data_IF_884792687698
#
_entry.id   IF_884792687698
#
_cell.length_a   1.000
_cell.length_b   1.000
_cell.length_c   1.000
_cell.angle_alpha   90.00
_cell.angle_beta   90.00
_cell.angle_gamma   90.00
#
_symmetry.space_group_name_H-M   'P 1'
#
loop_
_entity.id
_entity.type
_entity.pdbx_description
1 polymer ?
#
# COMPACT_ATOMS: atom_id res chain seq x y z
N UNK A 1 -38.33 11.12 3.67
CA UNK A 1 -37.25 10.88 4.98
C UNK A 1 -36.56 9.78 5.07
N UNK A 2 -35.30 9.70 5.29
CA UNK A 2 -34.70 11.09 5.33
C UNK A 2 -33.14 10.91 4.71
N UNK A 3 -32.33 11.42 5.02
CA UNK A 3 -30.90 12.15 4.36
C UNK A 3 -29.84 11.13 3.26
N UNK A 4 -30.07 11.14 1.84
CA UNK A 4 -28.86 11.23 1.54
C UNK A 4 -27.69 11.93 1.47
N UNK A 5 -26.88 11.80 2.40
CA UNK A 5 -25.67 12.00 2.60
C UNK A 5 -24.92 12.22 1.64
N UNK A 6 -24.71 13.44 1.40
CA UNK A 6 -24.26 13.84 -0.62
C UNK A 6 -22.25 13.86 0.47
N UNK A 7 -21.94 12.66 0.25
CA UNK A 7 -20.17 12.50 0.17
C UNK A 7 -19.60 13.75 -0.25
N UNK A 8 -18.82 14.88 0.45
CA UNK A 8 -17.64 15.58 -0.22
C UNK A 8 -16.79 14.92 -1.15
N UNK A 9 -16.75 15.08 -1.45
CA UNK A 9 -16.08 14.38 -2.99
C UNK A 9 -15.12 15.58 -2.82
N UNK A 10 -13.97 15.47 -1.96
CA UNK A 10 -13.02 16.71 -2.44
C UNK A 10 -12.09 15.33 -2.98
N UNK A 11 -11.67 15.79 -4.48
CA UNK A 11 -10.54 15.54 -5.02
C UNK A 11 -9.33 16.51 -5.04
N UNK A 12 -8.21 16.52 -4.37
CA UNK A 12 -7.17 17.18 -4.76
C UNK A 12 -6.46 16.49 -5.79
N UNK A 13 -5.98 17.02 -6.80
CA UNK A 13 -5.00 17.06 -7.46
C UNK A 13 -3.32 17.40 -7.33
N UNK A 14 -2.72 16.50 -7.47
CA UNK A 14 -0.82 16.76 -7.02
C UNK A 14 -0.59 16.99 -8.52
N UNK A 15 -0.23 17.96 -9.29
CA UNK A 15 0.19 18.94 -10.17
C UNK A 15 1.74 18.75 -10.13
N UNK A 16 2.68 18.09 -10.29
CA UNK A 16 3.92 18.20 -10.68
C UNK A 16 4.42 18.66 -12.10
N UNK A 17 6.04 19.27 -12.38
CA UNK A 17 6.64 18.38 -13.52
C UNK A 17 7.30 17.66 -13.61
N UNK A 18 7.75 17.08 -14.64
CA UNK A 18 9.07 15.81 -14.82
C UNK A 18 9.53 16.21 -13.41
N UNK A 19 10.06 15.51 -12.91
CA UNK A 19 10.85 15.51 -11.76
C UNK A 19 10.75 16.32 -10.24
N UNK A 20 9.32 16.74 -10.31
CA UNK A 20 8.88 17.58 -9.22
C UNK A 20 8.59 16.66 -8.27
N UNK A 21 8.41 16.60 -6.72
CA UNK A 21 7.97 16.42 -6.18
C UNK A 21 6.57 17.52 -5.50
N UNK A 22 5.44 16.69 -5.80
CA UNK A 22 4.33 17.20 -5.05
C UNK A 22 3.76 16.72 -3.39
N UNK A 23 3.71 17.50 -2.60
CA UNK A 23 3.24 16.83 -1.51
C UNK A 23 1.90 17.31 -1.08
N UNK A 24 1.42 17.07 0.00
CA UNK A 24 0.16 16.98 0.30
C UNK A 24 -0.14 16.64 1.57
N UNK A 25 -0.87 17.31 2.50
CA UNK A 25 -1.02 16.53 3.74
C UNK A 25 -2.38 16.78 3.91
N UNK A 26 -3.55 15.90 4.09
CA UNK A 26 -4.88 15.21 4.69
C UNK A 26 -5.13 15.21 6.08
N UNK A 27 -6.24 15.89 6.94
CA UNK A 27 -6.57 15.70 8.03
C UNK A 27 -7.02 13.93 8.25
N UNK A 28 -6.81 12.89 8.93
CA UNK A 28 -7.51 11.80 8.33
C UNK A 28 -7.70 11.01 9.96
N UNK A 29 -8.83 10.40 9.83
CA UNK A 29 -8.83 9.93 12.04
C UNK A 29 -8.01 8.45 11.69
N UNK A 30 -7.28 8.48 13.07
CA UNK A 30 -6.91 7.45 13.08
C UNK A 30 -8.00 5.80 12.96
N UNK A 31 -7.68 4.53 12.62
CA UNK A 31 -8.82 3.60 12.34
C UNK A 31 -9.39 3.42 10.79
N UNK A 32 -9.08 4.61 10.27
CA UNK A 32 -9.45 4.30 8.76
C UNK A 32 -9.02 3.74 8.11
N UNK A 33 -9.58 3.39 6.53
CA UNK A 33 -8.95 2.69 5.32
C UNK A 33 -8.47 4.09 4.53
N UNK A 34 -7.16 3.54 4.30
CA UNK A 34 -6.44 4.17 2.78
C UNK A 34 -5.99 3.28 2.05
N UNK A 35 -6.32 3.54 0.84
CA UNK A 35 -6.43 2.86 -0.20
C UNK A 35 -5.17 3.61 -1.00
N UNK A 36 -4.12 3.13 -1.70
CA UNK A 36 -3.52 2.89 -3.02
C UNK A 36 -3.88 2.50 -3.85
N UNK A 37 -4.62 3.02 -5.00
CA UNK A 37 -4.80 2.63 -6.65
C UNK A 37 -3.81 2.74 -7.45
N UNK A 38 -3.76 1.98 -8.32
CA UNK A 38 -3.03 1.73 -9.67
C UNK A 38 -1.60 2.23 -9.40
N UNK A 39 -0.92 2.14 -8.12
CA UNK A 39 0.74 2.45 -8.10
C UNK A 39 1.60 2.00 -8.86
N UNK A 40 2.65 2.27 -9.42
CA UNK A 40 4.13 2.24 -9.92
C UNK A 40 5.08 2.46 -9.23
N UNK A 41 6.03 2.36 -9.61
CA UNK A 41 7.09 2.89 -9.00
C UNK A 41 7.37 2.28 -7.56
N UNK A 42 8.28 3.06 -6.39
CA UNK A 42 8.60 3.18 -5.45
C UNK A 42 7.73 3.38 -4.60
N UNK A 43 6.98 2.74 -3.39
CA UNK A 43 5.83 3.21 -2.41
C UNK A 43 6.14 2.69 -1.36
N UNK A 44 6.99 3.77 -0.25
CA UNK A 44 7.09 3.58 0.57
C UNK A 44 5.53 4.12 1.45
N UNK A 45 5.44 3.29 2.30
CA UNK A 45 4.48 3.65 3.37
C UNK A 45 4.76 3.28 4.50
N UNK A 46 4.54 4.09 5.52
CA UNK A 46 5.25 4.38 7.05
C UNK A 46 4.13 4.94 7.88
N UNK A 47 3.78 4.33 9.30
CA UNK A 47 2.78 4.20 10.28
C UNK A 47 3.68 5.11 10.96
N UNK A 48 2.50 6.70 11.21
CA UNK A 48 3.61 7.62 12.27
C UNK A 48 1.95 7.56 13.39
N UNK A 49 2.60 8.80 14.21
CA UNK A 49 1.75 9.36 15.38
C UNK A 49 0.53 10.28 15.02
N UNK A 50 0.46 11.04 14.05
CA UNK A 50 -0.10 11.99 13.57
C UNK A 50 -1.76 11.54 12.93
N UNK A 51 -3.10 12.16 13.28
CA UNK A 51 -4.16 12.02 12.45
C UNK A 51 -4.31 12.54 11.29
N UNK A 52 -3.28 12.63 10.38
CA UNK A 52 -2.75 12.96 8.98
C UNK A 52 -2.06 11.91 8.35
N UNK A 53 -2.69 11.85 6.88
CA UNK A 53 -2.17 11.48 5.94
C UNK A 53 -0.92 12.40 4.60
N UNK A 54 0.20 12.67 4.63
CA UNK A 54 1.12 13.07 4.25
C UNK A 54 1.53 12.16 3.12
N UNK A 55 1.68 12.48 1.83
CA UNK A 55 1.78 11.98 0.50
C UNK A 55 2.79 12.64 0.23
N UNK A 56 3.81 12.42 -0.55
CA UNK A 56 4.99 12.62 -1.39
C UNK A 56 5.09 11.92 -2.34
N UNK A 57 4.45 12.72 -3.70
CA UNK A 57 4.46 11.82 -5.44
C UNK A 57 5.83 12.26 -5.79
N UNK A 58 6.94 11.46 -6.40
CA UNK A 58 7.64 12.26 -7.08
C UNK A 58 7.50 11.80 -8.74
N UNK A 59 7.08 12.41 -9.47
CA UNK A 59 6.74 12.01 -10.73
C UNK A 59 7.95 12.29 -11.88
N UNK A 60 7.85 11.06 -12.89
CA UNK A 60 9.16 11.14 -14.07
C UNK A 60 8.44 11.60 -15.28
N UNK A 61 7.15 11.92 -15.43
CA UNK A 61 6.21 12.45 -16.13
C UNK A 61 5.27 13.31 -15.90
N UNK A 62 5.16 14.73 -16.37
CA UNK A 62 4.11 15.72 -15.76
C UNK A 62 2.26 15.26 -16.17
N UNK A 63 2.56 14.19 -17.38
CA UNK A 63 1.01 14.25 -17.94
C UNK A 63 0.55 12.97 -16.63
N UNK A 64 1.52 12.33 -15.83
CA UNK A 64 0.85 11.82 -14.70
C UNK A 64 -0.04 12.43 -13.96
N UNK A 65 -1.56 11.90 -13.95
CA UNK A 65 -2.19 12.53 -12.55
C UNK A 65 -2.60 11.56 -11.46
N UNK A 66 -1.92 12.32 -9.84
CA UNK A 66 -1.91 11.60 -9.06
C UNK A 66 -3.33 12.40 -8.03
N UNK A 67 -4.43 11.75 -7.89
CA UNK A 67 -5.61 12.45 -7.58
C UNK A 67 -6.25 11.29 -5.67
N UNK A 68 -6.05 12.40 -4.78
CA UNK A 68 -6.40 12.26 -3.54
C UNK A 68 -7.98 12.50 -3.54
N UNK A 69 -8.40 11.41 -2.96
CA UNK A 69 -9.89 11.30 -3.45
C UNK A 69 -10.65 10.78 -1.47
N UNK A 70 -11.11 11.78 -0.75
CA UNK A 70 -12.12 11.69 0.17
C UNK A 70 -13.44 10.56 -0.21
N UNK A 71 -13.16 9.47 -0.17
CA UNK A 71 -14.65 8.20 -0.37
C UNK A 71 -15.37 8.35 1.18
N UNK A 72 -15.12 8.44 1.86
CA UNK A 72 -15.82 9.17 3.15
C UNK A 72 -14.75 9.27 4.50
N UNK A 73 -15.70 9.90 5.13
CA UNK A 73 -15.37 10.47 6.85
C UNK A 73 -13.45 9.48 7.25
N UNK A 74 -14.08 7.95 6.79
CA UNK A 74 -12.80 6.80 6.90
C UNK A 74 -12.63 6.29 6.02
N UNK A 75 -12.62 7.05 4.49
CA UNK A 75 -11.49 6.08 3.54
C UNK A 75 -11.08 7.60 2.39
N UNK A 76 -9.90 7.15 2.33
CA UNK A 76 -9.17 7.93 1.19
C UNK A 76 -8.66 7.25 0.61
N UNK A 77 -8.71 7.59 -0.99
CA UNK A 77 -7.81 6.86 -1.95
C UNK A 77 -6.70 7.90 -2.43
N UNK A 78 -5.97 7.06 -2.98
CA UNK A 78 -5.01 8.02 -3.41
C UNK A 78 -4.57 6.70 -5.05
N UNK A 79 -4.98 7.63 -5.88
CA UNK A 79 -5.28 7.32 -7.04
C UNK A 79 -4.12 7.84 -8.25
N UNK A 80 -3.32 6.79 -9.10
CA UNK A 80 -3.17 7.37 -10.08
C UNK A 80 -3.27 6.95 -11.29
N UNK A 81 -3.44 7.98 -12.15
CA UNK A 81 -3.85 8.07 -13.44
C UNK A 81 -2.60 8.72 -14.46
N UNK A 82 -2.45 7.65 -15.55
CA UNK A 82 -2.01 7.41 -17.26
C UNK A 82 -2.26 8.00 -17.94
N UNK A 83 -1.78 8.92 -18.39
CA UNK A 83 -2.61 9.53 -20.08
C UNK A 83 -2.46 7.88 -20.84
N UNK A 84 -3.90 8.47 -21.36
CA UNK A 84 -4.70 7.19 -22.42
C UNK A 84 -3.47 7.19 -23.56
N UNK A 85 -2.88 6.04 -23.40
CA UNK A 85 -1.73 5.37 -24.59
C UNK A 85 -1.80 6.06 -26.27
N UNK A 86 -1.22 7.30 -26.04
CA UNK A 86 -0.70 7.79 -27.49
C UNK A 86 -0.36 6.63 -28.55
N UNK A 87 -1.09 5.95 -29.44
CA UNK A 87 -0.22 4.66 -30.37
C UNK A 87 0.58 5.23 -31.21
N UNK A 88 1.52 6.34 -30.94
CA UNK A 88 2.66 6.66 -31.56
C UNK A 88 3.73 6.85 -31.05
N UNK A 89 4.15 6.52 -30.01
CA UNK A 89 5.55 6.35 -29.46
C UNK A 89 5.44 4.91 -29.58
N UNK A 90 7.13 5.37 -30.53
CA UNK A 90 8.02 4.09 -30.80
C UNK A 90 8.82 3.49 -29.58
N UNK A 91 8.89 4.24 -28.61
CA UNK A 91 9.42 3.77 -26.97
C UNK A 91 8.41 3.71 -25.97
N UNK A 92 8.59 2.84 -25.30
CA UNK A 92 7.70 2.35 -24.01
C UNK A 92 8.66 3.43 -22.66
N UNK A 93 8.09 4.05 -22.45
CA UNK A 93 8.94 4.96 -21.69
C UNK A 93 8.34 4.35 -20.22
N UNK A 94 8.92 4.03 -19.33
CA UNK A 94 8.13 3.04 -18.38
C UNK A 94 8.08 4.40 -17.15
N UNK A 95 6.54 4.92 -17.33
CA UNK A 95 6.12 5.61 -16.56
C UNK A 95 5.97 5.07 -15.07
N UNK A 96 6.99 5.53 -14.32
CA UNK A 96 7.06 5.42 -12.63
C UNK A 96 6.35 6.83 -11.72
N UNK A 97 6.26 6.60 -10.45
CA UNK A 97 5.73 7.83 -9.90
C UNK A 97 5.94 7.47 -8.21
N UNK A 98 7.05 7.72 -7.25
CA UNK A 98 7.65 7.07 -6.17
C UNK A 98 6.94 8.02 -5.64
N UNK A 99 6.67 7.12 -4.77
CA UNK A 99 4.93 7.79 -3.74
C UNK A 99 6.19 7.66 -2.15
N UNK A 100 6.06 8.25 -1.01
CA UNK A 100 6.60 8.05 0.08
C UNK A 100 5.04 8.39 0.57
N UNK A 101 4.41 7.68 1.45
CA UNK A 101 3.21 7.89 2.01
C UNK A 101 3.34 7.65 3.74
N UNK A 102 2.65 8.76 4.40
CA UNK A 102 2.64 8.84 5.89
C UNK A 102 1.38 8.54 6.44
N UNK A 103 1.04 7.15 7.33
CA UNK A 103 -0.28 7.59 7.56
C UNK A 103 -0.53 7.42 8.94
N UNK A 104 -1.70 7.18 9.84
CA UNK A 104 -1.95 7.14 11.00
C UNK A 104 -1.77 5.34 11.24
N UNK A 105 -1.07 4.75 12.61
CA UNK A 105 -0.72 3.79 12.49
C UNK A 105 -1.62 2.94 12.55
N UNK A 106 -2.71 2.93 12.80
CA UNK A 106 -3.95 2.12 13.39
C UNK A 106 -4.89 2.30 11.70
N UNK A 107 -4.71 2.76 10.77
CA UNK A 107 -4.91 2.82 9.84
C UNK A 107 -5.06 1.39 8.43
N UNK A 108 -6.44 1.20 8.21
CA UNK A 108 -6.55 0.02 7.29
C UNK A 108 -5.69 0.37 6.31
N UNK A 109 -4.75 -0.43 5.78
CA UNK A 109 -4.30 -0.10 4.64
C UNK A 109 -4.36 -1.27 3.11
N UNK A 110 -4.78 -0.36 2.21
CA UNK A 110 -4.97 -1.83 0.68
C UNK A 110 -4.43 -0.93 -0.24
N UNK A 111 -3.46 -1.92 -0.72
CA UNK A 111 -2.52 -1.50 -1.84
C UNK A 111 -2.80 -2.02 -3.10
N UNK A 112 -2.76 -1.70 -4.34
CA UNK A 112 -3.31 -2.00 -5.65
C UNK A 112 -1.79 -1.39 -6.35
N UNK A 113 -0.57 -2.31 -6.66
CA UNK A 113 0.66 -1.75 -6.89
C UNK A 113 0.68 -2.73 -8.26
N UNK A 114 1.32 -2.19 -9.58
CA UNK A 114 1.36 -2.74 -10.82
C UNK A 114 2.53 -3.38 -11.07
N UNK A 115 3.46 -2.11 -10.74
CA UNK A 115 5.38 -2.24 -11.19
C UNK A 115 6.34 -1.88 -10.15
N UNK A 116 6.70 -2.54 -9.31
CA UNK A 116 7.80 -1.50 -8.47
C UNK A 116 8.48 -2.41 -6.86
N UNK A 117 8.76 -1.52 -6.31
CA UNK A 117 9.16 -1.97 -4.86
C UNK A 117 8.08 -1.12 -3.88
N UNK A 118 7.13 -2.27 -2.87
CA UNK A 118 6.20 -1.56 -2.23
C UNK A 118 7.43 -2.17 -0.72
N UNK A 119 7.28 -1.15 0.33
CA UNK A 119 8.01 -0.45 1.36
C UNK A 119 6.80 -0.40 2.30
N UNK A 120 6.30 -1.34 3.44
CA UNK A 120 5.08 -0.86 4.34
C UNK A 120 6.17 -1.06 5.52
N UNK A 121 6.15 -0.19 6.71
CA UNK A 121 6.71 0.32 8.10
C UNK A 121 5.70 0.90 8.93
N UNK A 122 5.76 0.37 10.43
CA UNK A 122 5.14 0.93 11.55
C UNK A 122 3.39 1.11 11.35
N UNK A 123 2.83 0.32 10.49
CA UNK A 123 1.74 0.26 10.55
C UNK A 123 0.86 -1.06 11.10
N UNK A 124 0.23 -0.87 12.17
CA UNK A 124 -0.76 -1.73 13.06
C UNK A 124 -1.60 -2.43 13.03
N UNK A 125 -2.61 -1.56 11.86
CA UNK A 125 -3.87 -1.82 10.87
C UNK A 125 -4.07 -3.30 10.31
N UNK A 126 -4.85 -3.36 9.72
CA UNK A 126 -4.86 -4.32 9.18
C UNK A 126 -4.09 -4.35 7.32
N UNK A 127 -4.05 -5.04 6.83
CA UNK A 127 -2.71 -4.80 5.03
C UNK A 127 -3.24 -5.62 4.16
N UNK A 128 -3.45 -4.76 3.41
CA UNK A 128 -4.56 -5.94 2.24
C UNK A 128 -3.17 -5.22 0.84
N UNK A 129 -2.35 -6.15 0.06
CA UNK A 129 -0.76 -5.65 -0.70
C UNK A 129 -1.23 -6.57 -1.73
N UNK A 130 -1.83 -5.92 -3.15
CA UNK A 130 -1.61 -6.97 -4.40
C UNK A 130 -0.80 -6.32 -5.37
N UNK A 131 0.62 -6.57 -5.26
CA UNK A 131 1.41 -6.19 -6.38
C UNK A 131 1.29 -6.85 -7.55
N UNK A 132 1.81 -6.59 -9.00
CA UNK A 132 1.57 -7.28 -10.28
C UNK A 132 3.35 -8.00 -10.38
N UNK A 133 4.33 -6.79 -10.45
CA UNK A 133 5.70 -7.46 -10.31
C UNK A 133 6.82 -6.25 -9.80
N UNK A 134 7.23 -7.07 -8.98
CA UNK A 134 8.75 -6.34 -8.27
C UNK A 134 8.77 -6.54 -6.85
N UNK A 135 8.89 -6.54 -5.60
CA UNK A 135 8.91 -6.96 -4.52
C UNK A 135 8.08 -5.91 -3.54
N UNK A 136 7.46 -6.97 -2.31
CA UNK A 136 6.99 -6.02 -1.26
C UNK A 136 7.60 -6.64 -0.07
N UNK A 137 8.00 -5.88 0.82
CA UNK A 137 8.76 -5.64 1.78
C UNK A 137 7.83 -5.30 3.19
N UNK A 138 7.08 -5.83 3.89
CA UNK A 138 5.97 -5.28 5.12
C UNK A 138 7.17 -5.84 6.64
N UNK A 139 7.48 -4.54 6.94
CA UNK A 139 7.69 -4.21 8.16
C UNK A 139 7.13 -4.65 9.70
N UNK A 140 6.72 -4.81 10.50
CA UNK A 140 5.70 -5.24 11.29
C UNK A 140 6.33 -5.08 12.81
N UNK A 141 5.30 -4.01 13.73
CA UNK A 141 5.62 -3.99 14.73
C UNK A 141 5.76 -5.28 15.72
N UNK A 142 6.99 -5.92 16.37
CA UNK A 142 6.66 -6.72 17.69
C UNK A 142 6.84 -6.31 19.14
N UNK A 143 5.42 -7.05 19.95
CA UNK A 143 4.61 -7.90 19.56
C UNK A 143 3.29 -7.76 19.00
N UNK A 144 2.88 -8.48 18.33
CA UNK A 144 1.38 -8.50 17.77
C UNK A 144 1.19 -9.89 17.44
N UNK A 145 -0.33 -10.03 17.44
CA UNK A 145 -0.77 -11.27 17.16
C UNK A 145 -1.25 -10.94 15.61
N UNK A 146 -0.39 -11.51 14.57
CA UNK A 146 -0.74 -10.99 12.87
C UNK A 146 -1.19 -12.71 12.31
N UNK A 147 -2.35 -12.57 11.44
CA UNK A 147 -2.36 -13.18 10.81
C UNK A 147 -1.73 -13.22 8.93
N UNK A 148 -1.03 -13.77 9.01
CA UNK A 148 -0.15 -13.34 7.84
C UNK A 148 -0.33 -14.92 6.42
N UNK A 149 -1.44 -14.01 5.57
CA UNK A 149 -1.49 -14.80 4.46
C UNK A 149 -0.56 -13.92 3.01
N UNK A 150 0.80 -14.84 3.00
CA UNK A 150 1.47 -14.24 1.75
C UNK A 150 1.77 -15.09 0.65
N UNK A 151 1.64 -14.40 -0.94
CA UNK A 151 1.60 -15.48 -1.90
C UNK A 151 2.77 -14.95 -2.82
N UNK A 152 3.75 -15.39 -3.87
CA UNK A 152 3.83 -15.29 -5.05
C UNK A 152 3.52 -15.96 -5.85
N UNK A 153 3.28 -15.78 -7.04
CA UNK A 153 2.97 -16.88 -8.28
C UNK A 153 4.25 -17.37 -9.15
N UNK A 154 5.25 -16.68 -8.78
CA UNK A 154 6.94 -16.42 -9.24
C UNK A 154 7.57 -15.39 -8.19
N UNK A 155 8.30 -16.37 -7.03
CA UNK A 155 9.35 -15.72 -6.72
C UNK A 155 9.44 -16.59 -5.20
N UNK A 156 10.39 -15.54 -4.17
CA UNK A 156 10.26 -16.55 -2.50
C UNK A 156 9.37 -15.65 -2.38
N UNK A 157 8.68 -16.20 -0.37
CA UNK A 157 8.15 -15.43 -0.13
C UNK A 157 9.32 -16.02 1.61
N UNK A 158 9.49 -14.82 2.27
CA UNK A 158 10.35 -15.60 3.50
C UNK A 158 9.70 -14.37 4.82
N UNK A 159 9.74 -14.78 5.94
CA UNK A 159 8.60 -14.12 6.55
C UNK A 159 9.65 -14.36 8.67
N UNK A 160 10.27 -13.12 9.11
CA UNK A 160 10.81 -13.31 10.16
C UNK A 160 9.56 -14.04 11.35
N UNK A 161 8.10 -13.99 11.52
CA UNK A 161 7.69 -14.54 12.72
C UNK A 161 7.48 -15.90 12.59
N UNK A 162 7.00 -16.16 13.93
CA UNK A 162 6.71 -17.42 13.98
C UNK A 162 5.41 -18.08 13.47
N UNK A 163 5.47 -18.33 12.72
CA UNK A 163 3.60 -18.64 12.13
C UNK A 163 4.34 -19.51 10.60
N UNK A 164 3.97 -20.32 10.36
CA UNK A 164 3.85 -21.21 9.44
C UNK A 164 4.34 -20.98 8.16
N UNK A 165 5.46 -20.67 7.89
CA UNK A 165 5.86 -19.94 6.00
C UNK A 165 5.59 -21.46 5.33
N UNK A 166 4.52 -21.14 4.75
CA UNK A 166 4.05 -22.45 3.63
C UNK A 166 4.40 -22.21 2.16
N UNK A 167 5.65 -21.67 1.82
CA UNK A 167 6.03 -21.37 0.53
C UNK A 167 6.13 -23.01 -0.27
N UNK A 168 4.88 -22.94 -1.13
CA UNK A 168 4.36 -23.78 -2.19
C UNK A 168 4.38 -24.12 -3.65
N UNK A 169 6.00 -24.90 -4.15
CA UNK A 169 5.46 -25.59 -5.25
C UNK A 169 5.12 -26.76 -5.09
N UNK A 170 3.95 -27.17 -5.30
CA UNK A 170 3.11 -28.63 -5.15
C UNK A 170 1.82 -28.63 -4.51
N UNK A 171 0.60 -28.13 -4.65
CA UNK A 171 -0.78 -28.97 -4.49
C UNK A 171 -0.90 -28.16 -2.98
N UNK A 172 -2.49 -27.62 -3.52
CA UNK A 172 -2.93 -26.72 -1.95
C UNK A 172 -3.00 -27.15 -0.46
N UNK A 173 -3.35 -26.28 0.38
CA UNK A 173 -3.87 -26.00 1.25
C UNK A 173 -3.91 -24.77 2.16
N UNK A 174 -5.08 -24.83 2.63
CA UNK A 174 -5.67 -23.57 3.29
C UNK A 174 -5.11 -23.42 5.03
N UNK A 175 -5.18 -21.90 5.52
CA UNK A 175 -4.93 -21.65 6.79
C UNK A 175 -5.77 -21.15 7.61
N UNK A 176 -6.43 -21.51 8.12
CA UNK A 176 -7.67 -21.04 9.25
C UNK A 176 -7.36 -21.37 11.17
N UNK A 177 -6.87 -20.24 11.40
CA UNK A 177 -6.46 -20.83 13.11
C UNK A 177 -8.03 -20.27 13.74
N UNK A 178 -8.69 -21.16 14.00
CA UNK A 178 -9.62 -21.03 15.07
C UNK A 178 -9.23 -20.71 16.51
N UNK A 179 -8.98 -19.71 16.46
CA UNK A 179 -8.24 -19.12 17.66
C UNK A 179 -8.71 -17.49 17.99
N UNK A 180 -10.13 -17.02 18.65
CA UNK A 180 -10.78 -15.50 18.67
C UNK A 180 -9.98 -15.09 19.43
N UNK A 181 -8.73 -14.54 18.96
CA UNK A 181 -7.84 -13.15 19.46
C UNK A 181 -8.03 -12.48 18.59
N UNK A 182 -8.31 -11.19 18.23
CA UNK A 182 -8.16 -10.31 16.85
C UNK A 182 -7.06 -9.99 16.45
N UNK A 183 -6.70 -10.61 15.49
CA UNK A 183 -5.50 -11.06 15.10
C UNK A 183 -5.04 -9.82 13.79
N UNK A 184 -4.35 -9.20 13.47
CA UNK A 184 -4.23 -7.83 12.43
C UNK A 184 -3.80 -8.70 11.33
N UNK A 185 -4.99 -8.99 10.02
CA UNK A 185 -5.30 -9.64 8.88
C UNK A 185 -3.68 -8.68 8.24
N UNK A 186 -2.89 -9.52 7.53
CA UNK A 186 -1.90 -9.72 6.97
C UNK A 186 -2.30 -10.07 5.58
N UNK A 187 -2.49 -9.93 4.47
CA UNK A 187 -2.71 -10.31 3.31
C UNK A 187 -2.16 -9.83 2.23
N UNK A 188 -0.81 -10.64 1.57
CA UNK A 188 -0.23 -10.03 0.83
C UNK A 188 -0.26 -11.67 -0.58
N UNK A 189 0.05 -10.26 -1.95
CA UNK A 189 -0.41 -11.46 -3.10
C UNK A 189 1.02 -10.31 -3.93
N UNK A 190 1.40 -10.99 -4.93
CA UNK A 190 2.30 -10.66 -6.03
C UNK A 190 2.63 -11.71 -6.99
N UNK A 191 2.70 -11.02 -8.40
CA UNK A 191 2.72 -12.00 -9.68
C UNK A 191 3.64 -12.52 -9.69
N UNK A 192 4.57 -12.07 -10.14
CA UNK A 192 6.24 -12.03 -9.81
C UNK A 192 7.05 -11.16 -9.14
N UNK A 193 7.96 -12.16 -8.42
CA UNK A 193 8.87 -11.05 -8.05
C UNK A 193 8.51 -11.97 -6.09
N UNK A 194 9.34 -11.41 -5.06
CA UNK A 194 9.30 -11.49 -3.72
C UNK A 194 8.46 -10.69 -2.77
N UNK A 195 8.04 -11.64 -1.88
CA UNK A 195 7.73 -11.09 -0.29
C UNK A 195 8.72 -11.31 0.66
N UNK A 196 8.67 -10.43 1.37
CA UNK A 196 9.50 -10.41 2.57
C UNK A 196 8.65 -10.06 3.88
N UNK A 197 8.21 -10.51 4.84
CA UNK A 197 7.61 -9.69 6.23
C UNK A 197 8.67 -10.06 7.09
N UNK A 198 9.01 -8.70 7.54
CA UNK A 198 10.22 -8.61 8.53
C UNK A 198 9.38 -8.01 10.13
N UNK A 199 10.46 -8.45 10.83
CA UNK A 199 10.29 -7.95 12.56
C UNK A 199 10.84 -6.02 12.13
N UNK A 200 10.08 -5.60 13.14
CA UNK A 200 10.73 -3.82 13.07
C UNK A 200 11.92 -4.50 14.36
N UNK A 201 13.11 -3.84 13.45
CA UNK A 201 13.95 -3.69 14.50
C UNK A 201 14.18 -2.89 15.88
N UNK A 202 14.26 -3.83 17.39
CA UNK A 202 13.87 -3.15 18.68
C UNK A 202 14.78 -2.08 18.40
N UNK A 203 13.84 -1.10 18.84
CA UNK A 203 14.77 1.01 18.93
C UNK A 203 15.63 0.53 20.12
N UNK A 204 16.95 0.60 19.37
CA UNK A 204 18.35 0.91 20.29
C UNK A 204 17.92 2.04 21.07
N UNK A 205 17.97 1.32 22.28
CA UNK A 205 18.37 2.76 23.44
C UNK A 205 19.05 3.61 22.75
#
# INVERSE_FOLDING_TARGET
MTRSTAGILLALSLIGTAQAAGTQRVPFPQGGTIRLENSTGYLTVEGWDEPAVEIIAVQTLPEVRVAVERRSENELAISTSFPARRKLLIFPREINVDYTVRIPRNSRLVVRHNNGCVLVSGVTGNIDIRSHTGDVIVTLPDPGPYSIDARSRLGNVTSDFAGEVHSRFLIGTYLGNTGEVPSHRIYLRIGRGSIAVKKDPPLRP
#
